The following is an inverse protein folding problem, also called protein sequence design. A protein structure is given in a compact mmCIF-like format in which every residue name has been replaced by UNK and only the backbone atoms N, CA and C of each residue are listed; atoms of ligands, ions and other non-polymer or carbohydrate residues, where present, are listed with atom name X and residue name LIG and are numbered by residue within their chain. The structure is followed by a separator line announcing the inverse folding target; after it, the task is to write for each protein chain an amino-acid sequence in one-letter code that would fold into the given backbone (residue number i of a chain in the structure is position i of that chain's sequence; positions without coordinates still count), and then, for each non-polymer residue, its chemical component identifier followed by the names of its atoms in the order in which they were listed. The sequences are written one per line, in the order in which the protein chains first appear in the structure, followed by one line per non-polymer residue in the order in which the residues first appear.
data_IF_992721841914
#
_entry.id   IF_992721841914
#
_cell.length_a   1.000
_cell.length_b   1.000
_cell.length_c   1.000
_cell.angle_alpha   90.00
_cell.angle_beta   90.00
_cell.angle_gamma   90.00
#
_symmetry.space_group_name_H-M   'P 1'
#
loop_
_entity.id
_entity.type
_entity.pdbx_description
1 polymer ?
#
# COMPACT_ATOMS: atom_id res chain seq x y z
N UNK A 1 27.29 50.64 -50.96
CA UNK A 1 26.31 50.64 -50.08
C UNK A 1 25.41 49.88 -49.71
N UNK A 2 26.11 48.50 -49.70
CA UNK A 2 25.59 47.43 -49.83
C UNK A 2 25.83 46.24 -48.71
N UNK A 3 25.73 47.22 -47.39
CA UNK A 3 26.45 45.68 -45.95
C UNK A 3 24.67 45.49 -45.28
N UNK A 4 24.18 46.84 -45.32
CA UNK A 4 23.17 46.65 -43.68
C UNK A 4 21.72 45.67 -43.88
N UNK A 5 21.30 45.68 -45.67
CA UNK A 5 20.17 45.22 -45.53
C UNK A 5 20.40 43.54 -45.67
N UNK A 6 21.83 43.33 -46.41
CA UNK A 6 22.44 41.85 -46.75
C UNK A 6 23.02 41.34 -45.27
N UNK A 7 23.41 42.20 -44.26
CA UNK A 7 23.41 41.52 -42.96
C UNK A 7 22.53 41.53 -42.12
N UNK A 8 21.55 42.38 -42.09
CA UNK A 8 20.28 41.93 -41.04
C UNK A 8 19.39 41.18 -42.16
N UNK A 9 19.48 40.74 -43.61
CA UNK A 9 19.18 38.91 -44.02
C UNK A 9 19.81 37.74 -43.31
N UNK A 10 20.91 38.47 -43.00
CA UNK A 10 21.68 37.31 -42.92
C UNK A 10 21.48 36.59 -41.13
N UNK A 11 21.23 37.96 -40.43
CA UNK A 11 20.85 37.26 -38.76
C UNK A 11 19.78 37.27 -39.12
N UNK A 12 18.71 37.90 -39.87
CA UNK A 12 17.23 36.86 -39.73
C UNK A 12 17.36 35.57 -40.61
N UNK A 13 17.83 35.06 -41.10
CA UNK A 13 17.64 34.02 -41.27
C UNK A 13 18.68 32.62 -40.11
N UNK A 14 19.79 33.10 -39.79
CA UNK A 14 20.31 32.99 -38.50
C UNK A 14 19.24 32.46 -37.10
N UNK A 15 18.75 33.75 -37.39
CA UNK A 15 17.32 33.96 -35.60
C UNK A 15 16.43 33.24 -35.61
N UNK A 16 16.03 33.12 -37.29
CA UNK A 16 14.87 32.28 -37.52
C UNK A 16 14.89 30.53 -37.53
N UNK A 17 16.33 30.28 -37.88
CA UNK A 17 16.97 28.98 -37.76
C UNK A 17 16.82 28.31 -36.03
N UNK A 18 17.47 29.25 -35.21
CA UNK A 18 17.52 28.90 -33.74
C UNK A 18 16.10 28.90 -33.16
N UNK A 19 15.36 29.80 -33.76
CA UNK A 19 13.99 29.73 -32.98
C UNK A 19 13.43 28.33 -33.60
N UNK A 20 13.77 28.09 -34.96
CA UNK A 20 12.79 26.71 -35.45
C UNK A 20 13.23 25.64 -34.17
N UNK A 21 14.60 25.37 -34.12
CA UNK A 21 15.91 24.50 -33.72
C UNK A 21 14.61 24.47 -31.92
N UNK A 22 14.92 25.70 -31.30
CA UNK A 22 14.28 25.76 -30.05
C UNK A 22 13.06 24.77 -29.61
N UNK A 23 12.18 25.41 -31.20
CA UNK A 23 10.50 24.74 -31.13
C UNK A 23 10.77 23.59 -31.27
N UNK A 24 11.84 23.00 -31.89
CA UNK A 24 11.32 21.54 -32.14
C UNK A 24 11.62 20.60 -30.77
N UNK A 25 12.98 21.44 -30.38
CA UNK A 25 13.13 20.91 -28.66
C UNK A 25 12.29 21.20 -27.74
N UNK A 26 11.70 21.82 -27.86
CA UNK A 26 10.53 21.95 -27.29
C UNK A 26 9.35 21.13 -27.08
N UNK A 27 9.29 21.08 -28.38
CA UNK A 27 8.15 20.00 -28.71
C UNK A 27 8.50 18.11 -28.78
N UNK A 28 9.59 18.16 -28.78
CA UNK A 28 10.22 16.74 -28.33
C UNK A 28 10.08 16.30 -26.93
N UNK A 29 10.51 17.53 -26.46
CA UNK A 29 10.25 17.60 -24.84
C UNK A 29 9.25 17.35 -24.34
N UNK A 30 8.22 18.43 -24.80
CA UNK A 30 6.80 17.82 -24.33
C UNK A 30 6.04 16.44 -24.64
N UNK A 31 6.85 15.74 -25.58
CA UNK A 31 6.25 14.43 -25.59
C UNK A 31 6.74 13.63 -25.08
N UNK A 32 7.85 13.51 -24.68
CA UNK A 32 8.66 13.05 -23.55
C UNK A 32 8.22 12.94 -22.63
N UNK A 33 8.17 13.96 -22.00
CA UNK A 33 7.53 14.22 -20.47
C UNK A 33 6.03 13.71 -20.26
N UNK A 34 5.09 13.47 -21.42
CA UNK A 34 3.82 12.97 -21.46
C UNK A 34 3.87 11.56 -21.99
N UNK A 35 4.99 11.11 -22.31
CA UNK A 35 5.41 10.08 -22.06
C UNK A 35 5.50 9.07 -21.19
N UNK A 36 6.35 9.85 -20.56
CA UNK A 36 6.67 9.21 -18.91
C UNK A 36 5.94 9.46 -17.78
N UNK A 37 5.43 10.40 -17.46
CA UNK A 37 3.78 10.53 -17.16
C UNK A 37 2.32 10.06 -17.72
N UNK A 38 2.31 9.25 -19.05
CA UNK A 38 1.66 8.36 -19.23
C UNK A 38 1.97 6.80 -18.39
N UNK A 39 2.98 6.63 -18.77
CA UNK A 39 4.11 5.12 -18.40
C UNK A 39 3.52 5.43 -17.06
N UNK A 40 3.68 6.34 -16.20
CA UNK A 40 3.75 6.18 -14.46
C UNK A 40 2.48 5.73 -13.76
N UNK A 41 1.17 7.25 -15.27
CA UNK A 41 -0.13 6.79 -14.66
C UNK A 41 -0.55 5.13 -15.17
N UNK A 42 0.13 4.59 -15.83
CA UNK A 42 -0.22 3.14 -16.18
C UNK A 42 0.01 2.48 -15.13
N UNK A 43 1.31 2.56 -14.60
CA UNK A 43 2.16 1.41 -13.76
C UNK A 43 1.24 1.62 -12.16
N UNK A 44 0.74 2.78 -11.97
CA UNK A 44 0.41 3.53 -10.61
C UNK A 44 -1.34 2.84 -10.68
N UNK A 45 -1.91 2.93 -11.81
CA UNK A 45 -2.94 2.31 -12.15
C UNK A 45 -3.18 0.27 -11.81
N UNK A 46 -2.79 0.12 -12.49
CA UNK A 46 -1.93 -1.66 -11.99
C UNK A 46 -2.00 -1.56 -11.16
N UNK A 47 -0.68 -1.29 -9.96
CA UNK A 47 -0.88 -1.38 -8.57
C UNK A 47 -1.83 -1.06 -7.65
N UNK A 48 -2.20 -0.10 -7.82
CA UNK A 48 -3.10 0.13 -6.79
C UNK A 48 -4.34 -0.35 -7.29
N UNK A 49 -5.26 -0.88 -8.50
CA UNK A 49 -5.72 -2.21 -8.57
C UNK A 49 -5.29 -3.81 -7.60
N UNK A 50 -4.33 -4.07 -8.08
CA UNK A 50 -3.75 -5.10 -7.10
C UNK A 50 -3.49 -4.74 -5.77
N UNK A 51 -3.46 -3.61 -5.38
CA UNK A 51 -3.43 -3.58 -3.86
C UNK A 51 -5.16 -3.33 -3.39
N UNK A 52 -6.02 -2.61 -3.92
CA UNK A 52 -7.22 -2.72 -3.68
C UNK A 52 -8.07 -4.17 -3.78
N UNK A 53 -7.49 -5.06 -4.91
CA UNK A 53 -8.22 -6.41 -4.59
C UNK A 53 -6.90 -7.34 -3.30
N UNK A 54 -5.98 -7.18 -3.09
CA UNK A 54 -5.08 -7.63 -2.01
C UNK A 54 -6.02 -6.77 -0.92
N UNK A 55 -6.38 -5.68 -0.34
CA UNK A 55 -7.28 -5.71 0.72
C UNK A 55 -8.85 -5.86 0.54
N UNK A 56 -8.87 -5.93 -0.69
CA UNK A 56 -10.53 -6.66 -0.19
C UNK A 56 -10.46 -8.03 0.40
N UNK A 57 -9.34 -9.47 -0.08
CA UNK A 57 -8.85 -10.42 0.56
C UNK A 57 -8.84 -10.26 1.76
N UNK A 58 -8.14 -9.50 2.57
CA UNK A 58 -7.47 -9.23 3.81
C UNK A 58 -8.71 -8.57 4.66
N UNK A 59 -9.61 -7.84 4.04
CA UNK A 59 -11.00 -7.70 4.80
C UNK A 59 -11.68 -8.74 5.19
N UNK A 60 -11.71 -9.57 4.09
CA UNK A 60 -12.56 -11.16 4.43
C UNK A 60 -12.11 -12.24 4.72
N UNK A 61 -10.22 -12.02 5.27
CA UNK A 61 -10.04 -12.66 6.44
C UNK A 61 -9.69 -12.15 7.74
N UNK A 62 -9.84 -11.04 7.67
CA UNK A 62 -10.07 -10.10 9.11
C UNK A 62 -11.39 -10.91 9.68
N UNK A 63 -12.61 -10.94 8.82
CA UNK A 63 -13.91 -11.43 9.29
C UNK A 63 -13.91 -12.49 9.32
N UNK A 64 -13.39 -13.54 8.75
CA UNK A 64 -13.20 -14.76 9.54
C UNK A 64 -11.75 -15.24 10.58
N UNK A 65 -11.23 -13.97 11.23
CA UNK A 65 -10.09 -14.12 12.29
C UNK A 65 -11.06 -13.69 13.68
N UNK A 66 -12.04 -12.78 13.26
CA UNK A 66 -12.86 -12.06 14.32
C UNK A 66 -14.20 -13.71 14.74
N UNK A 67 -14.29 -14.48 13.69
CA UNK A 67 -15.52 -15.07 14.09
C UNK A 67 -14.61 -16.53 14.73
N UNK A 68 -13.04 -16.58 14.08
CA UNK A 68 -12.35 -17.45 15.07
C UNK A 68 -12.03 -17.00 16.57
N UNK A 69 -12.03 -16.09 16.65
CA UNK A 69 -11.25 -15.32 18.18
C UNK A 69 -12.91 -15.91 18.87
N UNK A 70 -13.91 -14.97 18.06
CA UNK A 70 -15.01 -15.18 19.31
C UNK A 70 -15.63 -17.23 20.03
N UNK A 71 -15.17 -17.71 19.06
CA UNK A 71 -15.12 -19.19 19.05
C UNK A 71 -13.58 -19.37 20.61
N UNK A 72 -12.88 -18.70 20.04
CA UNK A 72 -11.44 -19.23 21.01
C UNK A 72 -12.24 -18.82 22.15
N UNK A 73 -12.83 -17.42 22.46
CA UNK A 73 -13.01 -16.43 23.72
C UNK A 73 -13.87 -17.46 24.57
N UNK A 74 -14.72 -18.14 23.67
CA UNK A 74 -16.25 -18.78 24.31
C UNK A 74 -15.43 -20.18 25.06
N UNK A 75 -14.32 -20.88 24.24
CA UNK A 75 -13.91 -21.74 24.90
C UNK A 75 -12.79 -21.44 25.67
N UNK A 76 -12.06 -20.47 25.85
CA UNK A 76 -11.04 -19.90 27.10
C UNK A 76 -12.26 -19.56 28.52
N UNK A 77 -13.47 -18.81 28.43
CA UNK A 77 -14.49 -18.92 29.16
C UNK A 77 -15.24 -19.72 29.85
N UNK A 78 -15.01 -20.58 29.19
CA UNK A 78 -15.84 -22.05 29.32
C UNK A 78 -14.65 -23.27 30.31
N UNK A 79 -13.75 -23.08 29.73
CA UNK A 79 -12.18 -23.91 31.03
C UNK A 79 -12.05 -22.69 32.08
N UNK A 80 -12.51 -21.91 32.14
CA UNK A 80 -12.32 -20.77 33.41
C UNK A 80 -13.30 -20.90 34.26
N UNK A 81 -14.13 -21.67 34.04
CA UNK A 81 -15.20 -21.64 34.99
C UNK A 81 -14.92 -23.09 35.06
N UNK A 82 -14.61 -24.03 34.85
CA UNK A 82 -14.35 -25.36 34.96
C UNK A 82 -15.01 -26.30 34.31
N UNK A 83 -15.56 -25.81 33.31
CA UNK A 83 -15.72 -27.10 32.00
C UNK A 83 -15.18 -27.69 31.05
N UNK A 84 -15.39 -29.16 31.01
CA UNK A 84 -14.53 -29.56 29.86
C UNK A 84 -15.01 -28.31 28.20
N UNK A 85 -14.35 -28.07 28.03
CA UNK A 85 -14.63 -27.41 26.64
C UNK A 85 -13.34 -27.84 25.73
N UNK A 86 -13.95 -27.89 24.08
CA UNK A 86 -12.97 -28.14 23.33
C UNK A 86 -13.14 -26.94 22.41
N UNK A 87 -11.70 -27.55 21.16
CA UNK A 87 -11.81 -26.40 20.75
C UNK A 87 -11.91 -27.61 19.02
N UNK A 88 -12.43 -26.87 18.02
CA UNK A 88 -12.35 -28.13 17.10
C UNK A 88 -11.37 -28.69 16.33
N UNK A 89 -11.43 -29.80 15.78
CA UNK A 89 -9.88 -29.98 15.15
C UNK A 89 -9.59 -29.28 14.24
N UNK A 90 -8.82 -29.03 13.99
CA UNK A 90 -7.80 -27.98 13.28
C UNK A 90 -8.52 -26.56 12.92
N UNK A 91 -8.24 -26.05 14.58
CA UNK A 91 -8.60 -24.95 15.13
C UNK A 91 -7.39 -23.69 14.55
N UNK A 92 -7.40 -22.89 13.35
CA UNK A 92 -6.51 -22.00 13.38
C UNK A 92 -6.92 -20.78 13.25
N UNK A 93 -6.89 -19.42 13.46
CA UNK A 93 -6.85 -18.13 13.20
C UNK A 93 -6.29 -17.82 11.73
N UNK A 94 -6.92 -17.43 11.28
CA UNK A 94 -6.13 -16.70 9.45
C UNK A 94 -5.63 -16.28 9.72
N UNK A 95 -4.67 -15.90 9.82
CA UNK A 95 -3.35 -14.19 9.87
C UNK A 95 -3.00 -13.91 8.47
N UNK A 96 -3.54 -13.48 6.92
CA UNK A 96 -3.41 -13.49 5.81
C UNK A 96 -3.00 -11.63 6.08
N UNK A 97 -1.47 -11.41 6.24
CA UNK A 97 -1.90 -10.30 6.09
C UNK A 97 -0.95 -9.92 4.11
N UNK A 98 -1.34 -8.85 3.77
CA UNK A 98 -0.94 -8.40 2.27
C UNK A 98 -0.65 -6.89 2.38
N UNK A 99 0.72 -6.99 2.27
CA UNK A 99 1.60 -6.05 2.21
C UNK A 99 0.98 -5.35 0.76
N UNK A 100 0.71 -3.74 0.78
CA UNK A 100 0.11 -3.06 0.28
C UNK A 100 2.18 -2.53 -0.48
N UNK A 101 1.67 -2.68 -2.09
CA UNK A 101 2.80 -2.23 -2.73
C UNK A 101 3.03 -0.73 -2.96
N UNK A 102 3.97 -0.46 -2.90
CA UNK A 102 4.06 1.20 -3.19
C UNK A 102 5.31 1.75 -4.64
N UNK A 103 5.72 0.49 -5.47
CA UNK A 103 6.90 0.21 -5.80
C UNK A 103 6.82 1.53 -7.30
N UNK A 104 5.48 1.62 -8.19
CA UNK A 104 5.17 2.31 -9.16
C UNK A 104 5.14 3.74 -8.79
N UNK A 105 4.90 4.39 -7.23
CA UNK A 105 4.89 5.52 -6.52
C UNK A 105 6.16 5.94 -6.91
N UNK A 106 7.03 5.03 -6.03
CA UNK A 106 8.55 5.21 -5.62
C UNK A 106 9.31 5.48 -7.04
N UNK A 107 9.04 4.49 -7.97
CA UNK A 107 9.28 5.01 -9.76
C UNK A 107 8.69 6.02 -9.88
N UNK A 108 7.51 6.51 -9.78
CA UNK A 108 7.48 8.06 -10.68
C UNK A 108 8.06 9.18 -10.02
N UNK A 109 8.38 9.05 -8.70
CA UNK A 109 8.91 9.97 -7.72
C UNK A 109 10.18 10.11 -8.21
N UNK A 110 11.01 9.07 -8.39
CA UNK A 110 12.63 8.99 -8.95
C UNK A 110 12.64 9.36 -9.91
N UNK A 111 11.96 9.13 -10.88
CA UNK A 111 11.81 9.89 -12.39
C UNK A 111 10.77 10.99 -12.83
N UNK A 112 10.89 11.67 -11.20
CA UNK A 112 10.46 13.02 -11.84
C UNK A 112 9.00 13.23 -12.69
N UNK A 113 7.83 11.92 -12.72
CA UNK A 113 7.15 11.87 -13.87
C UNK A 113 5.81 12.58 -13.75
N UNK A 114 5.57 12.81 -12.01
CA UNK A 114 4.89 13.36 -10.96
C UNK A 114 4.78 14.79 -12.03
N UNK A 115 5.96 15.63 -11.97
CA UNK A 115 6.13 16.90 -11.98
C UNK A 115 5.00 17.06 -13.62
N UNK A 116 4.65 15.80 -14.53
CA UNK A 116 3.91 16.57 -15.84
C UNK A 116 2.83 15.80 -15.69
N UNK A 117 2.35 15.68 -14.13
CA UNK A 117 0.98 15.52 -14.00
C UNK A 117 0.17 16.72 -13.26
N UNK A 118 -1.39 16.50 -13.74
CA UNK A 118 -2.07 17.77 -12.91
C UNK A 118 -1.71 17.67 -11.34
N UNK A 119 -1.44 18.56 -10.76
CA UNK A 119 -1.14 18.70 -9.32
C UNK A 119 -2.53 18.06 -8.45
N UNK A 120 -3.73 18.03 -8.68
CA UNK A 120 -4.83 17.66 -7.89
C UNK A 120 -4.86 16.25 -8.08
N UNK A 121 -4.33 15.37 -9.22
CA UNK A 121 -3.64 14.34 -9.22
C UNK A 121 -2.52 13.60 -8.51
N UNK A 122 -2.08 14.16 -8.29
CA UNK A 122 -1.11 13.67 -7.99
C UNK A 122 -1.17 13.99 -6.24
N UNK A 123 -1.76 14.99 -5.82
CA UNK A 123 -2.56 14.77 -4.33
C UNK A 123 -3.37 14.13 -4.17
N UNK A 124 -4.10 13.35 -4.77
CA UNK A 124 -5.23 12.31 -4.74
C UNK A 124 -4.25 11.15 -4.46
N UNK A 125 -3.10 10.38 -5.15
CA UNK A 125 -1.96 9.53 -5.48
C UNK A 125 -1.38 9.37 -3.91
N UNK A 126 -1.36 10.72 -3.60
CA UNK A 126 -0.23 10.49 -2.39
C UNK A 126 -0.93 10.45 -1.42
N UNK A 127 -2.06 11.31 -1.35
CA UNK A 127 -3.20 10.15 -0.31
C UNK A 127 -3.26 9.14 -0.10
N UNK A 128 -3.25 8.18 -1.05
CA UNK A 128 -3.79 6.63 -1.54
C UNK A 128 -2.76 6.07 -0.64
N UNK A 129 -1.11 7.01 -1.24
CA UNK A 129 -0.44 6.07 -0.78
C UNK A 129 0.19 5.71 0.24
N UNK A 130 -0.22 7.08 1.45
CA UNK A 130 -0.01 7.31 2.22
C UNK A 130 -0.91 6.46 2.98
N UNK A 131 -1.98 6.38 2.72
CA UNK A 131 -2.97 5.54 3.48
C UNK A 131 -2.34 3.74 3.60
N UNK A 132 -1.63 3.43 2.02
CA UNK A 132 -0.67 2.32 1.45
C UNK A 132 0.02 2.18 3.20
N UNK A 133 0.89 2.83 3.17
CA UNK A 133 2.13 2.67 4.72
C UNK A 133 1.72 2.66 5.63
N UNK A 134 1.06 3.48 5.79
CA UNK A 134 0.07 3.41 7.25
C UNK A 134 -0.33 2.03 7.33
N UNK A 135 -1.73 1.52 6.55
CA UNK A 135 -1.97 -0.18 6.54
C UNK A 135 -0.39 -0.83 7.03
N UNK A 136 0.74 -0.87 5.96
CA UNK A 136 1.82 -1.77 6.09
C UNK A 136 2.20 -1.22 7.41
N UNK A 137 2.21 -0.60 8.19
CA UNK A 137 3.10 -0.17 9.18
C UNK A 137 2.35 -0.74 10.60
N UNK A 138 1.09 -0.89 10.35
CA UNK A 138 -0.09 -1.71 10.95
C UNK A 138 0.07 -2.88 10.94
N UNK A 139 -0.02 -3.35 9.69
CA UNK A 139 0.40 -4.88 9.33
C UNK A 139 1.33 -5.01 10.06
N UNK A 140 2.33 -5.05 10.38
CA UNK A 140 3.55 -5.51 10.88
C UNK A 140 3.75 -5.14 12.47
N UNK A 141 2.66 -4.16 12.92
CA UNK A 141 2.90 -4.07 14.54
C UNK A 141 1.87 -5.64 14.97
N UNK A 142 0.36 -5.81 13.70
CA UNK A 142 -0.43 -6.89 13.84
C UNK A 142 0.41 -7.76 14.18
N UNK A 143 0.70 -9.05 12.69
CA UNK A 143 2.07 -9.87 13.07
C UNK A 143 2.98 -10.29 14.00
N UNK A 144 3.45 -9.44 14.92
CA UNK A 144 4.14 -9.48 15.70
C UNK A 144 3.30 -9.95 17.22
N UNK A 145 2.11 -8.84 17.54
CA UNK A 145 1.05 -9.29 18.36
C UNK A 145 0.80 -10.71 18.21
N UNK A 146 0.44 -11.26 17.06
CA UNK A 146 -0.37 -12.53 16.78
C UNK A 146 0.40 -13.85 16.80
N UNK A 147 1.52 -13.45 16.79
CA UNK A 147 2.81 -14.70 17.24
C UNK A 147 2.99 -14.62 18.47
N UNK A 148 2.59 -13.48 19.38
CA UNK A 148 2.61 -13.63 21.04
C UNK A 148 1.69 -14.53 21.40
N UNK A 149 0.63 -14.36 20.75
CA UNK A 149 -0.57 -14.73 20.93
C UNK A 149 -0.57 -16.76 20.65
N UNK A 150 -0.17 -16.74 19.56
CA UNK A 150 0.23 -18.39 18.99
C UNK A 150 0.38 -19.04 20.25
N UNK A 151 2.00 -18.34 20.98
CA UNK A 151 2.67 -18.92 21.48
C UNK A 151 2.31 -19.46 22.86
N UNK A 152 0.48 -19.04 23.39
CA UNK A 152 -0.38 -19.34 24.32
C UNK A 152 -1.02 -20.12 23.96
N UNK A 153 -1.36 -20.14 22.64
CA UNK A 153 -2.41 -21.20 21.91
C UNK A 153 -1.53 -22.43 21.75
N UNK A 154 -0.08 -22.87 21.59
CA UNK A 154 0.42 -23.97 20.94
C UNK A 154 1.34 -24.97 22.22
N UNK A 155 0.68 -24.37 23.75
CA UNK A 155 1.28 -25.30 24.92
C UNK A 155 0.24 -26.43 25.05
N UNK A 156 1.05 -27.74 24.12
CA UNK A 156 0.44 -28.79 24.90
C UNK A 156 0.38 -28.84 26.37
N UNK A 157 -0.57 -28.13 27.24
CA UNK A 157 -0.70 -28.69 28.74
C UNK A 157 -1.91 -28.03 28.88
N UNK A 158 -2.82 -28.93 30.17
CA UNK A 158 -3.82 -28.33 30.59
C UNK A 158 -3.83 -26.71 30.82
N UNK A 159 -4.33 -26.69 30.05
CA UNK A 159 -5.22 -25.14 30.32
C UNK A 159 -5.45 -24.79 32.07
N UNK A 160 -4.68 -24.22 32.68
CA UNK A 160 -5.04 -23.66 34.25
C UNK A 160 -6.05 -22.74 33.74
N UNK A 161 -7.55 -22.84 34.76
CA UNK A 161 -8.23 -22.07 34.87
C UNK A 161 -7.80 -20.41 34.82
N UNK A 162 -6.90 -19.54 35.29
CA UNK A 162 -5.80 -19.10 35.48
C UNK A 162 -5.42 -18.38 33.71
N UNK A 163 -5.10 -19.15 33.40
CA UNK A 163 -3.96 -18.81 32.30
C UNK A 163 -5.69 -18.80 31.20
N UNK A 164 -6.75 -19.67 31.03
CA UNK A 164 -7.63 -19.63 30.34
C UNK A 164 -8.25 -18.16 30.77
N UNK A 165 -8.37 -17.57 32.19
CA UNK A 165 -8.74 -16.04 32.09
C UNK A 165 -8.11 -15.25 31.72
N UNK A 166 -6.96 -15.28 31.76
CA UNK A 166 -5.78 -14.29 30.94
C UNK A 166 -5.79 -14.11 29.49
N UNK A 167 -5.95 -15.59 29.45
CA UNK A 167 -6.04 -15.63 27.75
C UNK A 167 -7.44 -14.98 27.12
N UNK A 168 -8.73 -15.28 27.96
CA UNK A 168 -10.14 -14.48 27.69
C UNK A 168 -9.91 -13.09 27.23
N UNK A 169 -9.25 -12.64 28.56
CA UNK A 169 -9.01 -11.28 28.30
C UNK A 169 -8.06 -10.51 26.97
N UNK A 170 -6.86 -11.15 26.67
CA UNK A 170 -6.01 -10.79 25.69
C UNK A 170 -6.86 -10.57 24.35
N UNK A 171 -7.85 -11.71 24.52
CA UNK A 171 -8.77 -11.94 22.85
C UNK A 171 -9.91 -10.97 23.10
N UNK A 172 -10.22 -10.60 24.06
CA UNK A 172 -11.56 -9.51 24.32
C UNK A 172 -10.42 -8.30 23.71
N UNK A 173 -9.21 -8.00 23.86
CA UNK A 173 -8.91 -6.85 23.40
C UNK A 173 -8.62 -6.84 22.22
N UNK A 174 -7.58 -7.76 21.49
CA UNK A 174 -7.68 -8.14 20.33
C UNK A 174 -9.29 -7.98 19.40
N UNK A 175 -10.25 -8.44 19.57
CA UNK A 175 -11.66 -7.71 19.17
C UNK A 175 -11.85 -6.45 19.44
N UNK A 176 -11.23 -5.76 19.93
CA UNK A 176 -12.15 -4.47 20.45
C UNK A 176 -11.43 -3.36 19.21
#
# INVERSE_FOLDING_TARGET
MHGWREFAGEVGIIVLGIVIALSLEALVAGWENERVANHARSDIREELTSNSNGLRKMIASQHQALRRLAILRTFLLSVSAGRQGRLPTGFSIPSEFESMDTSAWDSAVATQALSHMPSMQVHALAQAYSGSRELNDFEQLAVKQSVEMSSIATTPGELSAEDAKLGSRQVSIAMA
#
